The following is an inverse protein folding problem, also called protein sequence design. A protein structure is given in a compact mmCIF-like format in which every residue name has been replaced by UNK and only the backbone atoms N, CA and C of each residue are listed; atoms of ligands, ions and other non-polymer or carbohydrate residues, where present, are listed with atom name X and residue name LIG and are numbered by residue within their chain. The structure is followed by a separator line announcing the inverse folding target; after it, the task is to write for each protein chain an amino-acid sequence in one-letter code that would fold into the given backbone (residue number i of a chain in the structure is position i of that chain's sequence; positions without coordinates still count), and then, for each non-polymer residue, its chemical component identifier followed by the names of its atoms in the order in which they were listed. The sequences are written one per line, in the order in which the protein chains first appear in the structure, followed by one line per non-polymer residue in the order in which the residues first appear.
data_IF_858196325098
#
_entry.id   IF_858196325098
#
_cell.length_a   1.000
_cell.length_b   1.000
_cell.length_c   1.000
_cell.angle_alpha   90.00
_cell.angle_beta   90.00
_cell.angle_gamma   90.00
#
_symmetry.space_group_name_H-M   'P 1'
#
loop_
_entity.id
_entity.type
_entity.pdbx_description
1 polymer ?
#
# COMPACT_ATOMS: atom_id res chain seq x y z
N UNK A 1 14.05 -30.73 17.16
CA UNK A 1 12.76 -30.86 16.74
C UNK A 1 11.67 -30.51 17.95
N UNK A 2 10.65 -29.91 18.27
CA UNK A 2 9.82 -29.72 19.24
C UNK A 2 8.28 -30.81 19.00
N UNK A 3 8.06 -31.26 20.27
CA UNK A 3 7.22 -32.22 20.08
C UNK A 3 6.00 -31.46 21.39
N UNK A 4 5.01 -32.19 20.34
CA UNK A 4 3.35 -31.29 21.25
C UNK A 4 2.82 -30.31 20.91
N UNK A 5 3.40 -29.44 20.07
CA UNK A 5 2.64 -28.55 19.48
C UNK A 5 1.35 -29.08 18.82
N UNK A 6 -0.13 -28.91 19.06
CA UNK A 6 -1.22 -28.96 18.88
C UNK A 6 -1.23 -28.91 17.25
N UNK A 7 -2.43 -29.18 16.47
CA UNK A 7 -2.40 -29.49 14.74
C UNK A 7 -3.13 -28.18 15.02
N UNK A 8 -2.43 -27.08 13.81
CA UNK A 8 -3.44 -25.72 13.66
C UNK A 8 -4.71 -26.27 12.97
N UNK A 9 -5.71 -26.20 12.82
CA UNK A 9 -6.27 -25.91 12.17
C UNK A 9 -6.03 -24.99 10.68
N UNK A 10 -6.34 -25.35 9.53
CA UNK A 10 -6.10 -24.41 8.30
C UNK A 10 -7.74 -24.14 8.40
N UNK A 11 -7.61 -22.67 8.85
CA UNK A 11 -8.44 -21.32 8.60
C UNK A 11 -8.87 -21.78 6.82
N UNK A 12 -10.03 -21.84 7.03
CA UNK A 12 -10.19 -22.12 5.30
C UNK A 12 -10.69 -20.60 4.70
N UNK A 13 -11.05 -19.53 5.72
CA UNK A 13 -11.44 -18.87 5.74
C UNK A 13 -10.65 -17.43 5.74
N UNK A 14 -10.00 -16.66 4.96
CA UNK A 14 -9.49 -15.37 4.92
C UNK A 14 -9.31 -14.27 6.01
N UNK A 15 -8.82 -14.40 7.16
CA UNK A 15 -9.21 -13.38 8.60
C UNK A 15 -9.32 -11.77 7.44
N UNK A 16 -11.16 -11.24 7.58
CA UNK A 16 -10.84 -9.97 7.55
C UNK A 16 -10.18 -8.86 8.02
N UNK A 17 -9.88 -8.89 9.51
CA UNK A 17 -8.51 -8.22 10.19
C UNK A 17 -7.46 -8.02 9.66
N UNK A 18 -7.08 -9.34 9.50
CA UNK A 18 -5.60 -9.50 8.53
C UNK A 18 -5.64 -9.21 7.58
N UNK A 19 -6.47 -9.14 6.43
CA UNK A 19 -6.87 -8.84 5.34
C UNK A 19 -6.51 -6.80 4.90
N UNK A 20 -6.78 -6.30 6.48
CA UNK A 20 -6.92 -4.91 6.00
C UNK A 20 -5.70 -4.95 6.63
N UNK A 21 -5.62 -5.10 8.05
CA UNK A 21 -4.12 -5.05 8.38
C UNK A 21 -2.91 -5.30 8.07
N UNK A 22 -2.72 -6.48 7.13
CA UNK A 22 -1.15 -6.42 6.16
C UNK A 22 -1.95 -6.77 5.27
N UNK A 23 -2.22 -5.67 4.47
CA UNK A 23 -3.26 -5.78 3.03
C UNK A 23 -1.40 -5.78 2.29
N UNK A 24 -1.26 -6.05 1.36
CA UNK A 24 -0.04 -6.15 0.36
C UNK A 24 -0.42 -5.29 -0.39
N UNK A 25 0.32 -4.27 0.05
CA UNK A 25 0.15 -2.75 -1.44
C UNK A 25 0.59 -3.03 -2.51
N UNK A 26 -0.19 -3.05 -3.42
CA UNK A 26 -0.16 -3.38 -5.09
C UNK A 26 1.49 -2.42 -5.42
N UNK A 27 2.10 -3.11 -6.07
CA UNK A 27 2.93 -2.32 -6.81
C UNK A 27 3.09 -0.84 -7.35
N UNK A 28 3.43 0.11 -6.41
CA UNK A 28 3.19 1.45 -7.06
C UNK A 28 3.93 1.45 -8.34
N UNK A 29 3.72 2.06 -9.91
CA UNK A 29 3.87 2.36 -11.16
C UNK A 29 5.21 3.19 -10.39
N UNK A 30 6.29 2.96 -11.28
CA UNK A 30 7.94 3.89 -11.12
C UNK A 30 7.42 4.99 -11.76
N UNK A 31 6.58 5.38 -12.54
CA UNK A 31 6.52 6.50 -13.44
C UNK A 31 4.94 6.51 -13.53
N UNK A 32 4.78 8.22 -13.95
CA UNK A 32 3.47 8.64 -14.04
C UNK A 32 3.17 8.34 -15.36
N UNK A 33 1.66 7.87 -15.55
CA UNK A 33 0.73 7.66 -16.72
C UNK A 33 0.87 8.88 -18.01
N UNK A 34 0.98 9.87 -17.38
CA UNK A 34 0.91 10.70 -18.12
C UNK A 34 1.85 12.43 -17.64
N UNK A 35 2.22 13.02 -19.00
CA UNK A 35 3.58 13.81 -18.80
C UNK A 35 3.23 15.26 -19.50
N UNK A 36 3.73 16.78 -18.79
CA UNK A 36 2.98 17.15 -19.27
C UNK A 36 4.16 17.71 -21.17
N UNK A 37 3.71 17.89 -21.83
CA UNK A 37 4.19 17.57 -23.60
C UNK A 37 4.40 19.10 -23.95
N UNK A 38 3.85 20.34 -23.39
CA UNK A 38 4.12 21.53 -24.01
C UNK A 38 4.05 22.36 -22.31
N UNK A 39 5.34 23.89 -22.66
CA UNK A 39 5.75 24.57 -21.28
C UNK A 39 4.08 24.71 -20.79
N UNK A 40 4.59 24.70 -19.33
CA UNK A 40 3.07 24.89 -18.29
C UNK A 40 2.01 24.31 -18.53
N UNK A 41 2.07 23.06 -19.22
CA UNK A 41 0.81 22.30 -19.55
C UNK A 41 0.31 21.55 -18.00
N UNK A 42 1.55 21.08 -17.06
CA UNK A 42 0.94 20.87 -15.74
C UNK A 42 2.05 21.79 -14.88
N UNK A 43 1.50 22.20 -13.60
CA UNK A 43 1.81 22.78 -12.82
C UNK A 43 1.44 21.77 -11.40
N UNK A 44 2.47 21.48 -10.51
CA UNK A 44 2.24 20.93 -9.06
C UNK A 44 2.75 22.15 -8.24
N UNK A 45 1.89 22.22 -7.77
CA UNK A 45 2.17 22.95 -6.54
C UNK A 45 1.71 22.35 -4.77
N UNK A 46 2.55 22.77 -4.39
CA UNK A 46 2.57 22.33 -2.57
C UNK A 46 1.95 22.93 -1.65
N UNK A 47 1.16 22.77 -1.01
CA UNK A 47 0.86 23.43 0.51
C UNK A 47 2.00 23.47 1.91
N UNK A 48 3.13 24.54 2.06
CA UNK A 48 3.29 24.19 3.18
C UNK A 48 2.92 23.97 4.82
N UNK A 49 3.16 23.66 5.82
CA UNK A 49 2.35 24.04 6.86
C UNK A 49 2.15 25.10 7.00
N UNK A 50 2.05 25.26 8.67
CA UNK A 50 1.49 26.29 9.70
C UNK A 50 2.73 27.33 9.14
N UNK A 51 2.76 28.57 8.83
CA UNK A 51 3.62 28.96 8.53
C UNK A 51 3.31 30.46 10.11
N UNK A 52 4.35 30.64 11.12
CA UNK A 52 4.26 31.26 11.59
C UNK A 52 5.05 32.37 12.26
#
# INVERSE_FOLDING_TARGET
MVKGLPALKELDENCADCLVGKQHRDAIPKQAMWRASLKLELVHSDICGPIN
#
